data_IF_767939041166
#
_entry.id   IF_767939041166
#
_cell.length_a   1.000
_cell.length_b   1.000
_cell.length_c   1.000
_cell.angle_alpha   90.00
_cell.angle_beta   90.00
_cell.angle_gamma   90.00
#
_symmetry.space_group_name_H-M   'P 1'
#
loop_
_entity.id
_entity.type
_entity.pdbx_description
1 polymer ?
#
# COMPACT_ATOMS: atom_id res chain seq x y z
N UNK A 1 53.52 26.00 -32.28
CA UNK A 1 52.75 25.87 -31.29
C UNK A 1 51.21 26.01 -30.95
N UNK A 2 50.71 25.19 -31.22
CA UNK A 2 48.95 26.21 -31.44
C UNK A 2 48.57 24.83 -29.73
N UNK A 3 48.44 26.41 -28.94
CA UNK A 3 47.84 25.70 -27.28
C UNK A 3 46.50 26.00 -27.48
N UNK A 4 45.90 24.49 -27.28
CA UNK A 4 43.96 24.61 -27.47
C UNK A 4 43.45 24.91 -26.20
N UNK A 5 42.54 25.82 -25.61
CA UNK A 5 42.05 26.20 -24.42
C UNK A 5 41.02 24.99 -24.51
N UNK A 6 41.20 23.86 -23.32
CA UNK A 6 40.12 22.88 -23.11
C UNK A 6 38.93 23.54 -22.15
N UNK A 7 38.09 24.39 -22.83
CA UNK A 7 36.85 24.41 -21.98
C UNK A 7 36.41 23.32 -21.16
N UNK A 8 36.19 23.23 -19.71
CA UNK A 8 35.46 22.01 -18.91
C UNK A 8 34.34 22.86 -18.75
N UNK A 9 33.19 22.40 -19.13
CA UNK A 9 32.00 22.43 -18.57
C UNK A 9 31.46 22.00 -17.80
N UNK A 10 31.73 22.18 -16.18
CA UNK A 10 31.03 21.60 -15.20
C UNK A 10 29.19 22.08 -15.34
N UNK A 11 28.80 20.43 -15.71
CA UNK A 11 27.12 19.86 -15.34
C UNK A 11 27.33 19.89 -13.77
N UNK A 12 26.27 20.85 -13.43
CA UNK A 12 25.93 20.93 -12.22
C UNK A 12 24.82 20.05 -11.72
N UNK A 13 25.23 19.09 -11.39
CA UNK A 13 23.84 17.70 -11.11
C UNK A 13 23.27 18.67 -10.41
N UNK A 14 21.78 19.03 -10.68
CA UNK A 14 20.82 19.58 -9.37
C UNK A 14 20.75 18.49 -8.78
N UNK A 15 20.67 17.60 -7.74
CA UNK A 15 20.44 16.59 -6.87
C UNK A 15 18.88 17.23 -5.92
N UNK A 16 17.67 16.74 -7.18
CA UNK A 16 16.76 16.53 -5.96
C UNK A 16 17.00 15.71 -4.59
N UNK A 17 17.03 16.62 -3.76
CA UNK A 17 16.50 16.33 -2.05
C UNK A 17 15.15 16.00 -2.28
N UNK A 18 15.53 14.80 -2.06
CA UNK A 18 14.19 13.24 -1.71
C UNK A 18 13.77 13.71 -0.95
N UNK A 19 12.31 13.92 0.08
CA UNK A 19 11.59 14.31 0.84
C UNK A 19 12.15 13.30 1.84
N UNK A 20 13.02 13.74 2.68
CA UNK A 20 12.94 12.75 4.11
C UNK A 20 12.10 12.78 4.35
N UNK A 21 11.27 11.37 4.01
CA UNK A 21 10.32 10.64 4.45
C UNK A 21 10.34 10.86 6.25
N UNK A 22 10.09 11.25 7.00
CA UNK A 22 9.60 11.69 8.29
C UNK A 22 8.01 10.92 8.77
N UNK A 23 8.23 9.96 9.94
CA UNK A 23 6.79 9.16 10.40
C UNK A 23 5.84 10.55 10.48
N UNK A 24 4.95 10.72 9.19
CA UNK A 24 3.67 11.16 9.75
C UNK A 24 2.58 10.74 10.51
N UNK A 25 2.61 11.51 11.80
CA UNK A 25 1.97 10.49 12.42
C UNK A 25 -0.09 11.12 12.30
N UNK A 26 -0.05 12.42 12.09
CA UNK A 26 -1.27 12.96 12.10
C UNK A 26 -2.62 12.05 11.46
N UNK A 27 -3.81 12.02 12.51
CA UNK A 27 -4.62 11.27 12.16
C UNK A 27 -6.15 12.77 12.34
N UNK A 28 -6.88 11.86 11.44
CA UNK A 28 -8.41 12.97 11.39
C UNK A 28 -9.24 13.11 12.64
N UNK A 29 -9.85 14.07 13.29
CA UNK A 29 -10.27 13.96 14.22
C UNK A 29 -11.48 13.87 13.68
N UNK A 30 -11.98 13.94 12.49
CA UNK A 30 -13.14 12.76 12.14
C UNK A 30 -12.98 11.88 11.08
N UNK A 31 -12.64 10.67 11.58
CA UNK A 31 -12.32 9.94 10.96
C UNK A 31 -13.51 9.24 9.81
N UNK A 32 -12.82 8.97 8.77
CA UNK A 32 -13.74 8.16 7.43
C UNK A 32 -14.31 7.02 7.81
N UNK A 33 -15.13 6.38 7.33
CA UNK A 33 -15.54 4.96 7.01
C UNK A 33 -15.56 5.03 5.26
N UNK A 34 -14.82 4.46 5.22
CA UNK A 34 -14.37 3.81 3.53
C UNK A 34 -14.63 2.40 3.41
N UNK A 35 -15.88 1.59 2.67
CA UNK A 35 -16.45 0.79 1.85
C UNK A 35 -16.33 -0.19 3.83
N UNK A 36 -17.11 0.50 4.99
CA UNK A 36 -17.61 0.25 6.34
C UNK A 36 -16.24 0.22 7.13
N UNK A 37 -14.62 -0.10 6.30
CA UNK A 37 -13.63 0.35 7.08
C UNK A 37 -13.47 1.44 7.86
N UNK A 38 -12.87 1.56 9.49
CA UNK A 38 -12.24 2.83 10.17
C UNK A 38 -11.29 3.39 9.27
N UNK A 39 -10.95 4.60 8.51
CA UNK A 39 -9.47 5.25 8.47
C UNK A 39 -9.74 6.57 8.86
N UNK A 40 -8.74 6.51 9.88
CA UNK A 40 -8.37 7.52 10.79
C UNK A 40 -7.00 8.39 10.01
N UNK A 41 -6.90 8.21 8.65
CA UNK A 41 -5.93 8.99 8.34
C UNK A 41 -6.13 10.37 7.33
N UNK A 42 -5.37 11.58 7.26
CA UNK A 42 -5.81 12.39 6.38
C UNK A 42 -5.66 11.83 4.53
N UNK A 43 -4.93 10.85 4.42
CA UNK A 43 -4.80 10.15 2.98
C UNK A 43 -4.77 8.81 3.40
N UNK A 44 -5.46 8.11 2.50
CA UNK A 44 -5.64 7.04 2.16
C UNK A 44 -5.67 6.54 0.60
N UNK A 45 -5.90 5.20 0.25
CA UNK A 45 -6.19 4.48 -0.83
C UNK A 45 -7.77 3.97 -0.85
N UNK A 46 -8.26 3.84 -1.74
CA UNK A 46 -9.35 2.37 -2.67
C UNK A 46 -8.66 2.05 -3.71
N UNK A 47 -9.01 0.89 -3.68
CA UNK A 47 -9.39 -0.12 -5.16
C UNK A 47 -10.64 -0.67 -5.86
N UNK A 48 -11.00 -0.16 -7.09
CA UNK A 48 -12.46 -0.12 -7.11
C UNK A 48 -12.44 -0.55 -8.51
N UNK A 49 -13.39 -1.36 -9.08
CA UNK A 49 -12.93 -1.51 -10.49
C UNK A 49 -13.81 -0.78 -11.27
N UNK A 50 -13.63 -0.43 -12.45
CA UNK A 50 -14.10 0.66 -13.30
C UNK A 50 -15.66 0.52 -12.97
N UNK A 51 -16.19 1.85 -13.19
CA UNK A 51 -18.17 2.21 -12.84
C UNK A 51 -18.56 1.40 -11.44
N UNK A 52 -17.87 0.50 -10.57
CA UNK A 52 -18.38 0.08 -9.35
C UNK A 52 -18.69 1.25 -8.11
N UNK A 53 -19.48 1.28 -7.18
CA UNK A 53 -19.44 1.40 -6.69
C UNK A 53 -18.61 1.51 -4.98
N UNK A 54 -18.16 2.80 -4.50
CA UNK A 54 -17.55 2.64 -3.03
C UNK A 54 -18.80 3.64 -1.89
N UNK A 55 -18.14 3.38 -0.60
CA UNK A 55 -18.78 4.18 0.26
C UNK A 55 -17.58 5.04 0.79
N UNK A 56 -18.06 6.46 1.31
CA UNK A 56 -17.07 7.18 2.18
C UNK A 56 -18.31 7.87 2.80
N UNK A 57 -17.92 7.42 4.09
CA UNK A 57 -18.43 8.47 5.10
C UNK A 57 -18.05 8.77 6.23
N UNK A 58 -18.59 9.46 7.08
CA UNK A 58 -18.03 10.09 8.07
C UNK A 58 -18.24 8.74 9.55
N UNK A 59 -17.31 8.74 9.93
CA UNK A 59 -17.20 7.49 11.21
C UNK A 59 -18.10 7.86 12.19
N UNK A 60 -18.37 9.00 12.39
CA UNK A 60 -19.32 9.78 13.61
C UNK A 60 -20.26 10.36 12.58
N UNK A 61 -21.67 10.19 13.13
CA UNK A 61 -22.98 10.23 12.41
C UNK A 61 -23.32 11.41 12.21
N UNK A 62 -23.30 12.40 13.24
CA UNK A 62 -23.58 13.59 13.00
C UNK A 62 -22.53 14.95 12.26
N UNK A 63 -21.46 13.95 11.64
CA UNK A 63 -21.11 14.75 10.54
C UNK A 63 -21.03 14.72 9.35
N UNK A 64 -21.38 15.83 8.84
CA UNK A 64 -21.84 16.15 7.22
C UNK A 64 -20.45 16.78 6.48
N UNK A 65 -20.67 16.42 5.32
CA UNK A 65 -19.46 16.94 4.74
C UNK A 65 -19.55 17.09 2.42
N UNK A 66 -18.69 17.46 2.12
CA UNK A 66 -18.98 17.50 0.54
C UNK A 66 -17.61 16.48 0.07
N UNK A 67 -17.71 15.99 -0.95
CA UNK A 67 -16.39 15.43 -1.70
C UNK A 67 -16.43 15.86 -3.34
N UNK A 68 -14.73 15.91 -3.61
CA UNK A 68 -14.85 16.42 -5.11
C UNK A 68 -14.17 15.43 -5.53
N UNK A 69 -13.49 15.45 -6.84
CA UNK A 69 -12.81 14.50 -7.30
C UNK A 69 -11.79 15.50 -8.18
N UNK A 70 -10.55 15.36 -8.95
CA UNK A 70 -9.25 15.88 -8.71
C UNK A 70 -8.53 15.12 -9.93
N UNK A 71 -7.81 15.72 -10.98
CA UNK A 71 -6.93 14.54 -11.30
C UNK A 71 -5.56 15.10 -10.55
N UNK A 72 -4.10 14.75 -10.87
CA UNK A 72 -2.84 14.68 -10.33
C UNK A 72 -2.68 15.57 -10.03
N UNK A 73 -2.92 17.29 -10.93
CA UNK A 73 -2.14 18.28 -10.71
C UNK A 73 -3.15 19.01 -9.78
N UNK A 74 -4.01 18.50 -9.12
CA UNK A 74 -4.87 19.12 -7.72
C UNK A 74 -6.13 20.07 -8.66
N UNK A 75 -6.22 19.66 -9.98
CA UNK A 75 -7.30 20.77 -10.70
C UNK A 75 -8.87 19.92 -10.25
N UNK A 76 -10.20 20.59 -10.21
CA UNK A 76 -10.92 19.71 -10.03
C UNK A 76 -11.39 19.10 -11.29
N UNK A 77 -11.78 17.72 -11.27
CA UNK A 77 -12.12 16.80 -12.41
C UNK A 77 -13.46 17.79 -12.45
N UNK A 78 -14.01 17.93 -14.01
CA UNK A 78 -15.78 18.08 -14.86
C UNK A 78 -16.14 17.39 -14.92
N UNK A 79 -17.19 17.30 -14.68
CA UNK A 79 -18.44 16.12 -15.13
C UNK A 79 -18.17 15.67 -16.98
N UNK A 80 -17.81 14.50 -16.73
CA UNK A 80 -17.69 13.62 -18.25
C UNK A 80 -17.99 12.78 -18.33
N UNK A 81 -18.58 11.93 -19.78
CA UNK A 81 -18.71 10.43 -19.79
C UNK A 81 -18.23 9.38 -18.74
N UNK A 82 -16.38 9.73 -18.14
CA UNK A 82 -15.64 8.67 -17.91
C UNK A 82 -16.37 8.76 -16.15
N UNK A 83 -16.47 10.53 -15.92
CA UNK A 83 -16.90 10.61 -14.59
C UNK A 83 -18.43 11.38 -14.33
N UNK A 84 -19.47 10.38 -14.30
CA UNK A 84 -20.96 11.11 -14.35
C UNK A 84 -21.10 11.72 -12.99
N UNK A 85 -20.17 11.83 -11.84
CA UNK A 85 -20.73 12.54 -10.41
C UNK A 85 -19.57 12.65 -10.30
N UNK A 86 -18.73 14.20 -10.28
CA UNK A 86 -17.13 14.71 -10.06
C UNK A 86 -17.16 14.94 -8.25
N UNK A 87 -18.50 15.66 -8.07
CA UNK A 87 -18.75 15.95 -6.61
C UNK A 87 -20.18 15.48 -5.45
N UNK A 88 -20.27 15.66 -4.61
CA UNK A 88 -21.56 15.04 -3.77
C UNK A 88 -21.34 15.22 -2.22
N UNK A 89 -22.22 15.04 -1.33
CA UNK A 89 -22.16 14.49 -0.30
C UNK A 89 -21.76 13.64 0.49
N UNK A 90 -20.97 13.53 1.31
CA UNK A 90 -19.95 12.17 1.99
C UNK A 90 -21.51 11.77 2.77
N UNK A 91 -21.34 9.98 2.30
CA UNK A 91 -22.31 9.60 3.17
C UNK A 91 -23.86 9.56 2.97
N UNK A 92 -24.25 10.22 1.95
CA UNK A 92 -25.59 10.37 1.47
C UNK A 92 -26.35 9.47 0.31
N UNK A 93 -25.22 8.85 -0.68
CA UNK A 93 -25.20 7.62 -1.81
C UNK A 93 -23.62 6.96 -1.98
N UNK A 94 -23.54 6.05 -2.23
CA UNK A 94 -22.10 5.29 -2.68
C UNK A 94 -21.71 5.94 -3.87
N UNK A 95 -20.33 6.35 -4.33
CA UNK A 95 -19.34 6.80 -4.80
C UNK A 95 -19.39 6.21 -6.13
N UNK A 96 -19.39 6.20 -7.46
CA UNK A 96 -19.09 5.49 -8.55
C UNK A 96 -18.03 6.01 -8.90
N UNK A 97 -17.46 4.83 -8.99
CA UNK A 97 -16.07 5.49 -10.10
C UNK A 97 -16.06 5.34 -10.98
N UNK A 98 -14.72 6.61 -11.64
CA UNK A 98 -14.79 6.33 -13.07
C UNK A 98 -14.79 5.45 -13.64
N UNK A 99 -15.07 5.00 -14.97
CA UNK A 99 -15.07 4.89 -16.42
C UNK A 99 -13.45 3.83 -16.85
N UNK A 100 -12.77 4.70 -16.88
CA UNK A 100 -11.57 4.29 -17.07
C UNK A 100 -10.58 4.23 -15.80
N UNK A 101 -9.81 3.34 -16.63
CA UNK A 101 -8.63 2.65 -15.09
C UNK A 101 -7.60 3.55 -14.78
N UNK A 102 -7.21 4.06 -13.81
CA UNK A 102 -6.46 4.73 -13.89
C UNK A 102 -6.26 5.25 -12.19
N UNK A 103 -5.24 6.63 -11.98
CA UNK A 103 -5.28 6.97 -10.61
C UNK A 103 -5.93 8.33 -10.85
N UNK A 104 -7.04 8.55 -9.98
CA UNK A 104 -8.05 9.53 -9.59
C UNK A 104 -8.01 10.06 -8.26
N UNK A 105 -7.49 11.60 -7.57
CA UNK A 105 -7.68 12.07 -6.35
C UNK A 105 -9.10 12.27 -6.40
N UNK A 106 -9.83 11.81 -4.80
CA UNK A 106 -10.70 12.49 -4.26
C UNK A 106 -10.83 12.73 -2.91
N UNK A 107 -11.04 14.02 -2.99
CA UNK A 107 -10.61 15.18 -1.45
C UNK A 107 -12.38 15.35 -0.82
N UNK A 108 -12.38 14.66 0.48
CA UNK A 108 -13.76 14.57 1.24
C UNK A 108 -13.29 16.34 2.22
N UNK A 109 -13.81 16.82 2.48
CA UNK A 109 -14.50 18.29 3.30
C UNK A 109 -15.46 18.07 4.58
N UNK A 110 -15.49 17.64 6.01
CA UNK A 110 -16.18 17.76 6.88
C UNK A 110 -16.55 18.91 7.25
N UNK A 111 -18.02 19.42 7.56
CA UNK A 111 -18.70 21.16 7.54
C UNK A 111 -18.16 21.31 9.21
N UNK A 112 -18.07 20.36 9.79
CA UNK A 112 -17.77 20.49 11.53
C UNK A 112 -16.57 21.10 11.98
N UNK A 113 -15.75 19.87 11.32
CA UNK A 113 -14.09 20.45 11.57
C UNK A 113 -13.19 21.43 10.74
N UNK A 114 -13.81 21.14 9.20
CA UNK A 114 -12.84 21.97 8.17
C UNK A 114 -12.15 21.21 7.70
N UNK A 115 -11.39 19.58 8.05
CA UNK A 115 -11.08 18.92 8.05
C UNK A 115 -10.43 18.65 6.26
N UNK A 116 -9.80 18.28 5.84
CA UNK A 116 -9.88 17.66 4.37
C UNK A 116 -8.73 16.36 4.37
N UNK A 117 -9.40 15.23 4.00
CA UNK A 117 -9.26 13.75 3.56
C UNK A 117 -8.86 13.30 2.08
N UNK A 118 -7.83 12.59 1.98
CA UNK A 118 -7.70 12.41 0.46
C UNK A 118 -7.61 11.16 0.27
N UNK A 119 -8.78 10.55 -0.76
CA UNK A 119 -8.32 9.32 -0.87
C UNK A 119 -8.46 9.65 -2.25
N UNK A 120 -7.17 8.62 -2.18
CA UNK A 120 -6.78 8.08 -3.99
C UNK A 120 -7.30 7.06 -4.64
N UNK A 121 -8.28 6.86 -5.64
CA UNK A 121 -9.21 6.12 -6.47
C UNK A 121 -8.30 5.81 -7.28
N UNK A 122 -8.25 4.37 -7.15
CA UNK A 122 -7.53 3.84 -7.88
C UNK A 122 -8.39 2.92 -8.59
N UNK A 123 -8.87 2.95 -9.87
CA UNK A 123 -9.63 2.20 -10.99
C UNK A 123 -9.12 1.39 -11.34
N UNK A 124 -8.79 0.69 -11.14
CA UNK A 124 -8.30 -1.46 -11.46
C UNK A 124 -8.52 -1.34 -12.72
N UNK A 125 -7.65 -2.18 -13.60
CA UNK A 125 -7.54 -2.26 -14.76
C UNK A 125 -8.15 -4.01 -14.85
N UNK A 126 -8.84 -4.26 -15.73
CA UNK A 126 -9.87 -5.61 -15.00
C UNK A 126 -8.55 -6.83 -14.96
N UNK A 127 -9.13 -7.86 -14.30
CA UNK A 127 -8.07 -9.02 -14.56
C UNK A 127 -8.71 -9.70 -15.89
N UNK A 128 -10.15 -9.79 -16.72
CA UNK A 128 -10.02 -10.14 -17.46
C UNK A 128 -9.46 -9.50 -19.28
N UNK A 129 -8.67 -8.47 -18.57
CA UNK A 129 -7.34 -8.02 -19.81
C UNK A 129 -6.73 -8.94 -19.76
N UNK A 130 -5.92 -9.50 -19.11
CA UNK A 130 -5.34 -10.58 -18.90
C UNK A 130 -5.69 -11.60 -20.30
N UNK A 131 -4.04 -11.55 -20.87
CA UNK A 131 -4.41 -12.58 -22.39
C UNK A 131 -3.99 -13.92 -22.12
N UNK A 132 -4.28 -14.51 -22.89
CA UNK A 132 -4.16 -16.18 -23.18
C UNK A 132 -2.80 -16.36 -22.71
N UNK A 133 -1.41 -15.91 -22.50
CA UNK A 133 -0.32 -15.84 -22.33
C UNK A 133 -0.06 -15.61 -21.23
N UNK A 134 -1.05 -15.19 -20.00
CA UNK A 134 -1.11 -15.04 -19.02
C UNK A 134 -0.39 -13.35 -18.95
N UNK A 135 -0.35 -12.27 -19.34
CA UNK A 135 -0.30 -11.02 -19.54
C UNK A 135 -0.91 -9.83 -19.35
N UNK A 136 -0.61 -8.84 -18.92
CA UNK A 136 -1.56 -7.42 -19.10
C UNK A 136 -0.86 -6.67 -19.43
N UNK A 137 -1.10 -5.93 -20.88
CA UNK A 137 -0.44 -5.18 -21.42
C UNK A 137 1.51 -5.40 -21.67
N UNK A 138 1.39 -6.48 -22.26
CA UNK A 138 3.25 -7.03 -21.90
C UNK A 138 3.36 -7.60 -20.52
N UNK A 139 3.22 -7.20 -19.73
CA UNK A 139 3.59 -7.18 -18.07
C UNK A 139 2.97 -8.39 -17.48
N UNK A 140 4.10 -9.74 -17.60
CA UNK A 140 3.56 -11.25 -16.88
C UNK A 140 3.16 -11.03 -15.83
N UNK A 141 1.85 -11.09 -15.58
CA UNK A 141 0.96 -12.12 -14.36
C UNK A 141 1.36 -13.34 -13.92
N UNK A 142 1.00 -14.12 -14.84
CA UNK A 142 1.02 -15.26 -14.52
C UNK A 142 -0.43 -16.04 -14.21
N UNK A 143 -0.18 -16.75 -13.98
CA UNK A 143 -1.75 -18.05 -13.23
C UNK A 143 -2.12 -17.93 -12.10
N UNK A 144 -3.35 -17.87 -11.56
CA UNK A 144 -4.06 -17.79 -10.38
C UNK A 144 -4.46 -19.33 -10.25
N UNK A 145 -4.36 -20.13 -9.21
CA UNK A 145 -4.89 -21.20 -9.00
C UNK A 145 -6.54 -21.74 -9.28
N UNK A 146 -6.81 -22.36 -10.49
CA UNK A 146 -7.99 -22.89 -10.30
C UNK A 146 -9.01 -22.97 -9.29
N UNK A 147 -8.89 -23.47 -7.94
CA UNK A 147 -9.62 -23.49 -6.92
C UNK A 147 -9.29 -22.50 -6.00
N UNK A 148 -10.02 -21.88 -5.13
CA UNK A 148 -9.98 -21.21 -3.72
C UNK A 148 -9.09 -22.26 -3.06
N UNK A 149 -8.10 -22.01 -2.37
CA UNK A 149 -7.26 -22.77 -1.11
C UNK A 149 -8.85 -23.33 -0.10
N UNK A 150 -8.91 -24.33 -0.16
CA UNK A 150 -9.91 -24.62 0.95
C UNK A 150 -11.18 -24.28 0.64
N UNK A 151 -11.77 -23.79 -0.47
CA UNK A 151 -12.74 -23.22 -0.93
C UNK A 151 -12.90 -21.65 -0.07
N UNK A 152 -12.41 -21.55 0.54
CA UNK A 152 -11.91 -20.30 0.94
C UNK A 152 -12.29 -19.18 0.01
N UNK A 153 -12.96 -17.53 -0.44
CA UNK A 153 -13.31 -17.02 -1.02
C UNK A 153 -12.06 -15.92 -1.27
N UNK A 154 -11.53 -15.38 -0.05
CA UNK A 154 -9.99 -14.84 0.20
C UNK A 154 -9.09 -15.02 -0.81
N UNK A 155 -9.24 -16.74 -1.49
CA UNK A 155 -8.17 -16.96 -2.28
C UNK A 155 -9.02 -17.24 -3.83
N UNK A 156 -9.75 -16.32 -4.27
CA UNK A 156 -10.39 -15.68 -5.66
C UNK A 156 -9.58 -15.01 -6.15
N UNK A 157 -9.07 -15.06 -7.74
CA UNK A 157 -8.51 -14.51 -8.27
C UNK A 157 -8.96 -12.81 -8.08
N UNK A 158 -8.41 -11.86 -8.39
CA UNK A 158 -8.83 -10.32 -7.67
C UNK A 158 -9.24 -10.04 -8.86
N UNK A 159 -10.40 -8.84 -8.81
CA UNK A 159 -11.03 -8.68 -10.03
C UNK A 159 -10.25 -7.95 -11.00
N UNK A 160 -9.06 -6.68 -10.43
CA UNK A 160 -8.31 -6.57 -11.47
C UNK A 160 -7.11 -5.91 -10.66
N UNK A 161 -6.19 -5.07 -11.42
CA UNK A 161 -4.89 -4.81 -10.86
C UNK A 161 -4.82 -3.19 -10.77
N UNK A 162 -4.13 -2.23 -10.18
CA UNK A 162 -3.94 -1.11 -10.23
C UNK A 162 -2.74 -0.91 -11.27
N UNK A 163 -2.74 -0.44 -12.46
CA UNK A 163 -1.48 -0.24 -13.55
C UNK A 163 -0.68 0.77 -13.09
N UNK A 164 0.65 0.87 -12.92
CA UNK A 164 1.05 1.81 -12.51
C UNK A 164 2.52 2.32 -13.35
N UNK A 165 2.78 3.38 -13.47
CA UNK A 165 3.66 3.82 -14.23
C UNK A 165 4.83 4.77 -13.62
N UNK A 166 6.11 4.66 -14.41
CA UNK A 166 7.21 5.29 -13.49
C UNK A 166 7.12 6.79 -12.84
N UNK A 167 6.28 7.38 -13.02
CA UNK A 167 5.71 8.67 -12.17
C UNK A 167 4.68 8.42 -11.03
N UNK A 168 4.38 6.99 -10.78
CA UNK A 168 3.19 6.54 -9.92
C UNK A 168 3.67 6.05 -8.68
N UNK A 169 4.93 5.77 -8.67
CA UNK A 169 5.86 4.89 -7.63
C UNK A 169 5.62 5.59 -6.30
N UNK A 170 5.85 6.97 -6.03
CA UNK A 170 6.07 7.84 -5.17
C UNK A 170 4.54 8.28 -4.79
N UNK A 171 3.52 7.72 -5.24
CA UNK A 171 2.30 8.02 -4.43
C UNK A 171 2.00 7.83 -3.28
N UNK A 172 1.97 8.26 -2.43
CA UNK A 172 1.66 8.10 -0.60
C UNK A 172 0.10 7.20 -1.08
N UNK A 173 0.02 6.01 -0.48
CA UNK A 173 -1.14 5.49 -0.67
C UNK A 173 -1.90 5.37 0.90
N UNK A 174 -0.77 5.65 1.49
CA UNK A 174 -1.38 6.22 3.47
C UNK A 174 -0.13 7.29 4.19
N UNK A 175 -0.53 7.63 4.95
CA UNK A 175 0.56 8.27 5.55
C UNK A 175 2.50 7.95 4.88
N UNK A 176 2.40 7.10 5.58
CA UNK A 176 4.17 6.93 5.70
C UNK A 176 4.15 5.82 4.53
N UNK A 177 3.28 5.11 3.90
CA UNK A 177 3.38 4.14 2.39
C UNK A 177 3.22 4.88 0.94
N UNK A 178 4.45 4.47 0.11
CA UNK A 178 3.72 4.64 -0.71
C UNK A 178 3.72 3.46 -1.91
N UNK A 179 2.88 3.73 -3.07
CA UNK A 179 2.46 2.58 -4.09
C UNK A 179 3.95 1.60 -4.50
N UNK A 180 4.59 2.67 -5.03
CA UNK A 180 6.09 1.83 -5.41
C UNK A 180 6.72 0.70 -4.23
N UNK A 181 6.57 1.41 -3.08
CA UNK A 181 6.79 -0.28 -2.29
C UNK A 181 6.59 -1.26 -2.21
N UNK A 182 4.98 -1.55 -2.80
CA UNK A 182 4.28 -2.86 -3.01
C UNK A 182 4.43 -3.10 -4.00
N UNK A 183 5.20 -3.41 -5.42
CA UNK A 183 5.35 -3.76 -6.42
C UNK A 183 5.80 -5.02 -6.27
N UNK A 184 5.66 -5.70 -7.74
CA UNK A 184 6.41 -6.63 -7.45
C UNK A 184 7.87 -6.52 -7.84
N UNK A 185 8.79 -7.74 -7.44
CA UNK A 185 10.53 -7.01 -7.51
C UNK A 185 10.62 -7.94 -9.14
N UNK A 186 9.85 -8.53 -9.49
CA UNK A 186 9.67 -8.97 -10.98
C UNK A 186 10.55 -7.99 -12.15
N UNK A 187 11.92 -8.57 -12.31
CA UNK A 187 12.75 -7.39 -12.93
C UNK A 187 11.91 -7.68 -14.56
N UNK A 188 11.45 -6.66 -14.58
CA UNK A 188 10.18 -6.21 -16.06
C UNK A 188 10.33 -4.22 -15.60
N UNK A 189 10.23 -4.34 -17.63
CA UNK A 189 9.68 -2.98 -16.99
C UNK A 189 8.31 -2.37 -16.46
N UNK A 190 7.96 -0.95 -16.84
CA UNK A 190 6.73 -0.18 -16.74
C UNK A 190 5.50 -0.40 -17.86
N UNK A 191 4.40 -0.83 -17.78
CA UNK A 191 3.78 -0.34 -16.63
C UNK A 191 3.78 -1.56 -15.91
N UNK A 192 3.76 -1.36 -14.47
CA UNK A 192 3.74 -2.50 -13.53
C UNK A 192 2.24 -2.78 -12.89
N UNK A 193 2.01 -4.02 -12.58
CA UNK A 193 0.84 -4.34 -11.88
C UNK A 193 0.48 -4.66 -10.53
N UNK A 194 -0.74 -3.94 -9.44
CA UNK A 194 -0.14 -4.45 -8.23
C UNK A 194 -1.87 -4.17 -7.97
N UNK A 195 -1.83 -5.57 -6.98
CA UNK A 195 -3.30 -6.16 -6.82
C UNK A 195 -2.48 -5.60 -5.08
N UNK A 196 -3.43 -4.05 -4.25
CA UNK A 196 -3.44 -4.25 -2.63
C UNK A 196 -4.84 -4.59 -2.37
N UNK A 197 -4.94 -4.39 -1.23
CA UNK A 197 -5.85 -4.73 0.02
C UNK A 197 -6.02 -3.35 0.75
N UNK A 198 -6.84 -2.80 0.92
CA UNK A 198 -6.85 -1.36 1.77
C UNK A 198 -6.53 -1.76 3.29
N UNK A 199 -6.85 -2.80 3.92
CA UNK A 199 -6.69 -3.02 5.06
C UNK A 199 -5.36 -3.71 5.44
N UNK A 200 -4.62 -4.33 4.31
CA UNK A 200 -2.66 -4.33 4.77
C UNK A 200 -2.67 -2.69 4.79
N UNK A 201 -2.91 -1.82 4.21
CA UNK A 201 -2.50 -0.53 4.77
C UNK A 201 -2.50 0.41 5.74
N UNK A 202 -3.68 -0.18 6.22
CA UNK A 202 -4.62 0.04 8.12
C UNK A 202 -3.62 -0.81 8.58
N UNK A 203 -3.49 -2.35 8.93
CA UNK A 203 -2.51 -2.81 9.34
C UNK A 203 -1.18 -2.31 9.57
N UNK A 204 -0.41 -1.96 8.47
CA UNK A 204 1.21 -1.05 8.76
C UNK A 204 0.93 -0.23 9.12
N UNK A 205 -0.32 1.05 9.17
CA UNK A 205 0.16 1.81 9.71
C UNK A 205 -0.37 1.59 10.92
N UNK A 206 -1.16 1.10 11.39
CA UNK A 206 -1.03 0.84 13.00
C UNK A 206 -0.43 0.20 13.81
N UNK A 207 0.71 -0.97 12.77
CA UNK A 207 2.09 -0.95 13.26
C UNK A 207 2.78 -0.09 13.97
N UNK A 208 2.72 0.78 12.79
CA UNK A 208 3.68 1.66 13.08
C UNK A 208 3.55 2.90 13.90
N UNK A 209 2.25 3.35 14.36
CA UNK A 209 1.54 3.79 15.08
C UNK A 209 1.44 3.51 16.49
N UNK A 210 1.63 2.12 16.81
CA UNK A 210 1.72 2.24 17.77
C UNK A 210 2.67 1.71 18.46
N UNK A 211 3.96 1.02 17.83
CA UNK A 211 5.43 1.64 17.66
C UNK A 211 5.87 2.91 18.12
N UNK A 212 5.46 4.21 17.62
CA UNK A 212 5.45 5.23 18.10
C UNK A 212 5.20 5.24 19.22
N UNK A 213 3.78 4.98 19.32
CA UNK A 213 3.06 5.66 20.52
C UNK A 213 3.72 5.09 21.87
N UNK A 214 4.33 3.90 21.83
CA UNK A 214 5.23 2.53 22.95
C UNK A 214 6.40 3.56 22.86
N UNK A 215 6.62 4.50 22.79
CA UNK A 215 7.92 5.34 22.82
C UNK A 215 9.17 4.78 21.55
N UNK A 216 9.40 4.10 20.72
CA UNK A 216 10.05 3.64 19.66
C UNK A 216 10.11 4.59 18.53
N UNK A 217 11.24 5.32 18.41
CA UNK A 217 11.45 6.27 17.69
C UNK A 217 11.46 5.80 16.12
N UNK A 218 10.49 5.32 15.31
CA UNK A 218 10.71 5.23 13.70
C UNK A 218 10.09 5.61 12.97
N UNK A 219 10.36 6.06 11.64
CA UNK A 219 10.05 6.65 10.88
C UNK A 219 9.17 6.28 9.75
N UNK A 220 9.81 4.90 9.46
CA UNK A 220 8.87 4.19 8.41
C UNK A 220 9.21 2.41 8.51
N UNK A 221 8.29 1.85 8.30
CA UNK A 221 8.71 0.17 8.25
C UNK A 221 9.66 -0.24 6.80
N UNK A 222 10.43 -0.56 6.72
CA UNK A 222 11.22 -0.87 5.13
C UNK A 222 10.57 -2.23 4.67
N UNK A 223 9.62 -1.84 3.67
CA UNK A 223 9.00 -3.15 3.34
C UNK A 223 9.35 -3.87 2.17
N UNK A 224 9.55 -4.92 2.53
CA UNK A 224 11.07 -6.16 1.61
C UNK A 224 10.04 -6.76 0.67
N UNK A 225 9.15 -7.19 1.03
CA UNK A 225 8.36 -7.41 -0.33
C UNK A 225 6.68 -6.99 -0.16
N UNK A 226 5.64 -6.33 -1.36
CA UNK A 226 4.51 -6.37 -0.95
C UNK A 226 3.81 -7.32 -1.92
N UNK A 227 3.18 -6.82 -2.67
CA UNK A 227 2.18 -7.85 -3.75
C UNK A 227 3.87 -8.76 -5.13
N UNK A 228 3.04 -9.72 -5.02
CA UNK A 228 3.31 -11.02 -5.97
C UNK A 228 2.87 -10.60 -7.26
N UNK A 229 3.36 -10.81 -8.26
CA UNK A 229 2.29 -11.59 -9.45
C UNK A 229 2.71 -13.07 -9.14
N UNK A 230 1.63 -14.26 -9.43
CA UNK A 230 1.60 -15.39 -9.50
C UNK A 230 3.06 -16.00 -10.28
N UNK A 231 2.93 -14.98 -11.32
CA UNK A 231 4.46 -15.44 -11.77
C UNK A 231 5.96 -15.38 -11.39
N UNK A 232 5.77 -13.93 -10.52
CA UNK A 232 6.93 -14.05 -9.42
C UNK A 232 7.57 -14.58 -8.37
N UNK A 233 6.16 -15.02 -7.43
CA UNK A 233 5.87 -15.59 -6.82
C UNK A 233 6.16 -17.51 -7.31
N UNK A 234 5.77 -17.78 -8.17
CA UNK A 234 6.11 -19.19 -8.53
C UNK A 234 7.86 -19.51 -9.24
N UNK A 235 8.50 -17.99 -9.53
CA UNK A 235 9.69 -17.83 -10.38
C UNK A 235 11.17 -17.97 -8.67
N UNK A 236 10.40 -17.64 -7.93
CA UNK A 236 10.87 -17.67 -6.58
C UNK A 236 11.04 -18.52 -5.67
N UNK A 237 10.42 -19.34 -6.03
CA UNK A 237 9.86 -20.84 -5.47
C UNK A 237 9.29 -21.05 -4.56
N UNK A 238 8.20 -19.56 -4.57
CA UNK A 238 7.47 -19.43 -3.36
C UNK A 238 5.79 -20.35 -3.69
N UNK A 239 5.12 -21.05 -2.35
CA UNK A 239 4.20 -21.41 -2.29
C UNK A 239 2.99 -20.44 -3.15
N UNK A 240 2.18 -21.44 -4.38
CA UNK A 240 0.74 -20.85 -4.99
C UNK A 240 0.29 -20.05 -4.08
N UNK A 241 -0.30 -20.34 -2.97
CA UNK A 241 -1.21 -20.15 -1.77
C UNK A 241 -0.83 -18.89 -1.27
N UNK A 242 0.31 -18.21 -1.74
CA UNK A 242 0.79 -16.97 -0.31
C UNK A 242 -0.11 -15.68 -0.99
N UNK A 243 0.08 -15.50 0.54
CA UNK A 243 -1.26 -14.60 0.72
C UNK A 243 -0.28 -12.65 -0.25
N UNK A 244 0.53 -12.66 -0.30
CA UNK A 244 1.48 -12.10 -1.58
C UNK A 244 0.70 -12.11 -2.26
N UNK A 245 0.27 -12.94 -3.34
CA UNK A 245 -0.67 -13.16 -4.37
C UNK A 245 -1.72 -12.22 -4.07
N UNK A 246 -2.35 -12.60 -3.54
CA UNK A 246 -3.40 -12.31 -2.95
C UNK A 246 -3.08 -10.26 -2.86
N UNK A 247 -2.51 -9.46 -2.69
CA UNK A 247 -2.48 -8.23 -1.92
C UNK A 247 -2.61 -7.91 -0.70
N UNK A 248 -2.45 -9.02 0.01
CA UNK A 248 -3.05 -8.95 1.53
C UNK A 248 -1.87 -9.38 2.39
N UNK A 249 -0.46 -9.36 1.95
CA UNK A 249 0.79 -9.28 2.93
C UNK A 249 1.77 -8.31 2.46
N UNK A 250 2.60 -8.04 3.33
CA UNK A 250 3.77 -7.96 3.17
C UNK A 250 5.04 -8.26 4.46
N UNK A 251 6.30 -8.39 3.68
CA UNK A 251 7.15 -8.86 4.73
C UNK A 251 8.03 -7.82 4.65
N UNK A 252 8.28 -7.09 5.82
CA UNK A 252 8.36 -6.01 5.87
C UNK A 252 9.66 -5.69 7.39
N UNK A 253 10.96 -4.80 7.87
CA UNK A 253 11.59 -4.81 9.01
C UNK A 253 11.91 -3.15 9.48
N UNK A 254 12.24 -3.03 10.73
CA UNK A 254 12.30 -1.89 10.68
C UNK A 254 14.28 -1.62 10.86
N UNK A 255 14.22 -0.03 10.33
CA UNK A 255 15.80 -0.14 9.64
C UNK A 255 15.79 1.47 9.95
N UNK A 256 16.43 1.79 10.63
CA UNK A 256 16.69 3.27 11.27
C UNK A 256 18.13 3.62 12.26
N UNK A 257 18.37 2.98 12.55
CA UNK A 257 20.17 3.86 13.04
C UNK A 257 20.97 2.22 12.98
N UNK A 258 21.79 2.21 12.09
CA UNK A 258 21.78 3.33 10.83
C UNK A 258 20.60 3.19 9.75
N UNK A 259 20.48 3.60 8.98
CA UNK A 259 20.14 3.10 7.86
C UNK A 259 20.97 2.32 6.76
N UNK A 260 21.04 0.97 7.11
CA UNK A 260 22.04 0.44 6.06
C UNK A 260 21.23 -0.82 5.76
N UNK A 261 20.03 -0.88 5.68
CA UNK A 261 19.42 -2.14 4.37
C UNK A 261 18.98 -3.43 5.37
N UNK A 262 19.32 -2.97 6.54
CA UNK A 262 18.95 -4.43 7.33
C UNK A 262 18.24 -4.22 8.53
N UNK A 263 17.65 -5.12 9.00
CA UNK A 263 16.56 -4.87 10.52
C UNK A 263 18.37 -4.24 11.43
N UNK A 264 17.35 -3.44 12.57
CA UNK A 264 17.70 -3.17 13.56
C UNK A 264 18.01 -4.17 14.49
N UNK A 265 18.98 -4.14 15.85
CA UNK A 265 18.27 -4.38 16.75
C UNK A 265 17.78 -4.36 17.65
N UNK A 266 16.13 -4.54 17.58
CA UNK A 266 15.62 -4.07 18.64
C UNK A 266 15.27 -4.97 19.47
N UNK A 267 15.66 -5.93 19.85
CA UNK A 267 15.87 -6.30 21.33
C UNK A 267 17.33 -6.74 22.41
N UNK A 268 17.53 -5.02 21.31
CA UNK A 268 18.99 -4.88 22.10
C UNK A 268 20.16 -5.85 22.70
N UNK A 269 20.32 -6.91 22.38
CA UNK A 269 21.27 -7.60 22.68
C UNK A 269 22.79 -7.48 21.87
N UNK A 270 22.84 -6.56 21.38
CA UNK A 270 23.75 -6.04 20.55
C UNK A 270 24.57 -7.00 18.97
N UNK A 271 23.25 -8.10 18.84
CA UNK A 271 23.50 -8.57 17.21
C UNK A 271 22.61 -8.90 16.79
N UNK A 272 22.38 -8.38 15.64
CA UNK A 272 20.80 -8.15 14.50
C UNK A 272 21.39 -9.53 13.86
N UNK A 273 19.74 -10.72 14.54
CA UNK A 273 19.56 -11.96 14.19
C UNK A 273 18.09 -12.13 13.88
N UNK A 274 17.67 -13.30 14.08
CA UNK A 274 16.13 -13.78 14.19
C UNK A 274 15.86 -13.25 15.55
N UNK A 275 15.83 -13.13 15.91
CA UNK A 275 15.89 -12.58 17.39
C UNK A 275 15.07 -11.34 17.67
N UNK A 276 15.19 -10.74 16.74
CA UNK A 276 14.85 -8.91 16.43
C UNK A 276 13.37 -9.37 15.88
N UNK A 277 13.63 -10.38 14.93
CA UNK A 277 12.50 -10.54 13.82
C UNK A 277 11.09 -11.13 15.17
N UNK A 278 11.73 -11.90 15.89
CA UNK A 278 10.88 -12.55 16.83
C UNK A 278 10.55 -11.38 17.49
N UNK A 279 11.41 -10.79 18.49
CA UNK A 279 10.85 -9.47 18.99
C UNK A 279 9.95 -8.90 18.87
N UNK A 280 9.78 -8.24 17.10
CA UNK A 280 9.22 -7.82 16.31
C UNK A 280 7.72 -8.22 16.05
N UNK A 281 7.77 -9.63 15.96
CA UNK A 281 6.52 -10.10 15.74
C UNK A 281 5.72 -10.69 16.73
N UNK A 282 6.64 -10.20 18.11
CA UNK A 282 5.64 -10.59 19.82
C UNK A 282 4.86 -9.32 20.10
N UNK A 283 5.66 -7.69 19.43
CA UNK A 283 5.01 -6.76 19.31
C UNK A 283 3.50 -7.08 19.14
N UNK A 284 3.52 -7.15 17.35
CA UNK A 284 2.64 -7.27 16.64
C UNK A 284 1.54 -8.74 17.22
N UNK A 285 1.48 -9.97 17.79
CA UNK A 285 1.07 -10.97 18.36
C UNK A 285 0.29 -10.23 19.68
N UNK A 286 1.45 -9.13 20.45
CA UNK A 286 0.23 -8.51 21.48
C UNK A 286 -0.81 -7.58 21.34
N UNK A 287 -0.17 -6.89 20.33
CA UNK A 287 -1.22 -5.50 19.39
C UNK A 287 -2.68 -6.93 18.96
N UNK A 288 -2.41 -7.86 18.46
CA UNK A 288 -3.42 -9.32 18.11
C UNK A 288 -4.33 -9.22 19.02
N UNK A 289 -3.92 -9.57 19.88
CA UNK A 289 -4.50 -9.96 21.08
C UNK A 289 -5.61 -9.62 22.02
N UNK A 290 -5.16 -8.18 21.78
CA UNK A 290 -5.49 -6.36 22.49
C UNK A 290 -6.77 -6.16 21.03
N UNK A 291 -7.15 -6.92 20.23
CA UNK A 291 -8.08 -6.72 18.91
C UNK A 291 -7.86 -5.44 18.26
N UNK A 292 -6.71 -5.45 17.84
CA UNK A 292 -5.81 -3.80 17.39
C UNK A 292 -6.35 -4.09 16.05
N UNK A 293 -6.51 -5.52 15.28
CA UNK A 293 -6.74 -5.69 14.20
C UNK A 293 -8.02 -5.80 13.56
N UNK A 294 -9.11 -6.55 14.49
CA UNK A 294 -9.91 -6.90 13.95
C UNK A 294 -10.18 -7.81 12.98
N UNK A 295 -11.41 -7.50 11.88
CA UNK A 295 -11.41 -8.29 10.86
C UNK A 295 -9.40 -8.32 9.73
N UNK A 296 -9.04 -7.59 10.27
CA UNK A 296 -7.25 -7.74 9.52
C UNK A 296 -6.52 -8.39 9.80
N UNK A 297 -7.10 -9.23 10.90
CA UNK A 297 -6.56 -10.50 11.41
C UNK A 297 -5.44 -11.00 11.08
N UNK A 298 -4.39 -11.70 11.00
CA UNK A 298 -4.09 -12.35 9.96
C UNK A 298 -2.82 -13.12 10.33
N UNK A 299 -1.97 -14.07 9.37
CA UNK A 299 -0.91 -14.01 9.28
C UNK A 299 0.45 -13.66 9.59
N UNK A 300 1.49 -14.07 10.41
CA UNK A 300 2.62 -13.84 11.11
C UNK A 300 3.48 -14.37 11.46
N UNK A 301 5.00 -13.82 10.79
CA UNK A 301 5.85 -15.33 9.93
C UNK A 301 6.90 -14.55 10.24
N UNK A 302 8.18 -15.22 11.18
CA UNK A 302 8.73 -15.04 11.24
C UNK A 302 10.44 -15.55 10.62
N UNK A 303 10.98 -14.88 9.97
CA UNK A 303 11.90 -15.11 9.37
C UNK A 303 13.42 -14.68 9.52
N UNK A 304 14.69 -15.85 9.41
CA UNK A 304 16.12 -15.55 9.40
C UNK A 304 16.72 -15.10 8.46
N UNK A 305 17.78 -14.26 8.91
CA UNK A 305 18.63 -13.81 7.75
C UNK A 305 19.50 -14.95 6.59
N UNK A 306 19.69 -13.96 5.67
CA UNK A 306 20.03 -15.64 4.87
C UNK A 306 21.41 -14.49 3.60
N UNK A 307 21.88 -15.38 3.01
CA UNK A 307 22.48 -14.73 2.29
C UNK A 307 22.17 -13.07 1.09
N UNK A 308 20.79 -13.31 1.14
CA UNK A 308 20.03 -12.24 0.19
C UNK A 308 19.25 -11.48 1.17
N UNK A 309 19.02 -11.57 2.31
CA UNK A 309 18.42 -10.49 3.55
C UNK A 309 18.84 -10.71 4.66
N UNK A 310 18.79 -9.84 5.45
CA UNK A 310 18.72 -9.74 7.15
C UNK A 310 17.49 -10.10 7.59
N UNK A 311 17.37 -10.55 8.64
CA UNK A 311 15.89 -11.14 9.87
C UNK A 311 14.56 -9.93 9.27
N UNK A 312 13.46 -10.49 9.32
CA UNK A 312 12.24 -9.66 8.86
C UNK A 312 11.16 -10.35 9.39
N UNK A 313 9.87 -9.69 9.51
CA UNK A 313 8.68 -10.08 9.97
C UNK A 313 7.37 -10.44 8.91
N UNK A 314 6.88 -11.37 8.39
CA UNK A 314 5.52 -11.17 7.55
C UNK A 314 4.18 -10.92 8.42
N UNK A 315 3.43 -10.05 7.76
CA UNK A 315 1.98 -9.96 8.08
C UNK A 315 1.48 -10.46 6.86
N UNK A 316 -0.15 -10.96 7.29
CA UNK A 316 -1.18 -10.30 6.19
C UNK A 316 -2.58 -9.99 6.77
N UNK A 317 -3.40 -10.15 6.29
CA UNK A 317 -5.17 -9.62 6.36
C UNK A 317 -6.06 -10.68 5.94
N UNK A 318 -5.41 -11.87 6.08
CA UNK A 318 -6.28 -13.05 5.66
C UNK A 318 -7.60 -13.29 6.54
N UNK A 319 -7.88 -12.81 7.68
CA UNK A 319 -9.17 -12.68 8.12
C UNK A 319 -8.64 -14.00 9.39
N UNK A 320 -7.67 -14.38 9.01
CA UNK A 320 -7.52 -15.90 10.61
C UNK A 320 -6.20 -15.92 10.69
N UNK A 321 -5.94 -16.35 12.25
CA UNK A 321 -4.49 -16.46 13.16
C UNK A 321 -3.72 -17.59 11.84
N UNK A 322 -2.47 -17.09 11.73
CA UNK A 322 -1.52 -18.50 11.23
C UNK A 322 -0.24 -17.66 11.61
N UNK A 323 0.73 -18.59 12.34
CA UNK A 323 2.03 -18.58 12.97
C UNK A 323 2.98 -19.73 12.46
N UNK A 324 4.26 -19.16 12.16
CA UNK A 324 5.23 -20.02 11.53
C UNK A 324 6.83 -19.10 11.90
#
# INVERSE_FOLDING_TARGET
>A
MRKGVIVMLALLALARTGDVFSFEKTLLNSKLSVNGSTVPYPIFSVFVMPSKTFTVEFAEKSHTGSFQFFDANGEALKLSPNLPANSGTVGKTPITAPKQSGHYVLKTTNNQTGEIATLNVFVMTPLEKVDKAGKLNGYIIGKYPEKPLKNNPIYLPPQGFVEVSPGQTDIRISPNFTLGQFLSKQQQGFPKYVHLRAGLLLKLENILHTLNSEGYTIEGLTIMSGYRTPFYNKAIGNVQYSRHVWGGAADFYIDQSPKDGVMDDLNKDGVVNREDAVWLANFIANMSKQGAFGSRIGGLGVYDANAAHGPFVHVDVRGTLARW
#
